data_IF_459434093001
#
_entry.id   IF_459434093001
#
_cell.length_a   1.000
_cell.length_b   1.000
_cell.length_c   1.000
_cell.angle_alpha   90.00
_cell.angle_beta   90.00
_cell.angle_gamma   90.00
#
_symmetry.space_group_name_H-M   'P 1'
#
loop_
_entity.id
_entity.type
_entity.pdbx_description
1 polymer ?
#
# COMPACT_ATOMS: atom_id res chain seq x y z
N UNK A 1 -10.41 -13.54 7.09
CA UNK A 1 -9.45 -13.24 7.95
C UNK A 1 -8.99 -11.40 7.49
N UNK A 2 -8.86 -10.94 8.79
CA UNK A 2 -8.51 -9.47 8.70
C UNK A 2 -7.50 -9.27 8.90
N UNK A 3 -6.64 -7.88 7.69
CA UNK A 3 -5.67 -7.15 8.11
C UNK A 3 -5.72 -5.77 7.98
N UNK A 4 -4.51 -5.72 9.18
CA UNK A 4 -4.26 -4.21 9.04
C UNK A 4 -2.56 -4.25 9.33
N UNK A 5 -2.55 -2.95 8.36
CA UNK A 5 -0.79 -2.07 8.24
C UNK A 5 -1.15 -1.21 8.96
N UNK A 6 0.09 -1.08 9.50
CA UNK A 6 0.24 0.22 10.44
C UNK A 6 1.12 0.93 10.55
N UNK A 7 1.64 2.29 10.36
CA UNK A 7 3.04 2.92 10.38
C UNK A 7 3.77 2.98 11.68
N UNK A 8 5.04 2.22 12.08
CA UNK A 8 5.74 1.85 12.89
C UNK A 8 5.28 3.05 13.65
N UNK A 9 6.23 3.93 13.87
CA UNK A 9 6.39 5.28 14.66
C UNK A 9 5.20 5.59 15.19
N UNK A 10 4.43 5.69 14.47
CA UNK A 10 2.82 6.12 14.93
C UNK A 10 1.82 5.87 15.32
N UNK A 11 1.86 4.18 14.82
CA UNK A 11 0.83 2.98 15.28
C UNK A 11 -0.25 3.46 14.19
N UNK A 12 -0.47 4.51 13.83
CA UNK A 12 -1.41 4.96 12.61
C UNK A 12 -1.91 3.83 11.61
N UNK A 13 -3.10 3.18 11.66
CA UNK A 13 -3.77 2.37 10.97
C UNK A 13 -3.85 2.90 9.53
N UNK A 14 -3.09 2.47 8.09
CA UNK A 14 -3.28 3.09 7.11
C UNK A 14 -4.14 1.90 6.23
N UNK A 15 -4.12 1.04 6.48
CA UNK A 15 -5.26 -0.17 6.08
C UNK A 15 -5.42 -0.84 6.81
N UNK A 16 -6.93 -0.99 5.95
CA UNK A 16 -7.40 -2.58 6.99
C UNK A 16 -8.73 -3.01 5.94
N UNK A 17 -8.52 -4.56 5.47
CA UNK A 17 -9.95 -5.02 5.59
C UNK A 17 -9.84 -6.47 5.28
N UNK A 18 -10.95 -7.33 5.04
CA UNK A 18 -10.58 -8.63 5.45
C UNK A 18 -10.33 -9.07 4.32
N UNK A 19 -9.89 -10.49 3.88
CA UNK A 19 -8.99 -10.87 2.54
C UNK A 19 -10.51 -11.15 1.66
N UNK A 20 -10.43 -10.54 0.43
CA UNK A 20 -11.54 -10.90 -0.59
C UNK A 20 -11.75 -9.94 -1.52
N UNK A 21 -12.90 -9.69 -2.03
CA UNK A 21 -12.90 -8.44 -3.13
C UNK A 21 -12.06 -6.98 -2.85
N UNK A 22 -11.68 -6.55 -1.74
CA UNK A 22 -11.33 -5.59 -1.33
C UNK A 22 -9.44 -5.56 -1.07
N UNK A 23 -9.09 -7.11 -1.16
CA UNK A 23 -7.64 -6.91 -0.35
C UNK A 23 -7.36 -8.45 -1.02
N UNK A 24 -6.00 -8.22 -1.59
CA UNK A 24 -5.89 -9.50 -2.17
C UNK A 24 -4.51 -9.72 -1.54
N UNK A 25 -3.71 -11.05 -1.78
CA UNK A 25 -2.17 -11.11 -1.76
C UNK A 25 -2.11 -11.50 -3.11
N UNK A 26 -0.89 -10.71 -2.93
CA UNK A 26 0.19 -10.59 -4.88
C UNK A 26 1.70 -10.90 -4.86
N UNK A 27 2.02 -11.53 -5.18
CA UNK A 27 3.46 -12.19 -4.86
C UNK A 27 3.96 -11.62 -3.34
N UNK A 28 3.32 -11.89 -2.35
CA UNK A 28 4.40 -12.05 -1.02
C UNK A 28 3.53 -10.80 -0.42
N UNK A 29 2.74 -10.06 -1.23
CA UNK A 29 2.45 -8.45 -0.67
C UNK A 29 0.99 -8.09 -0.68
N UNK A 30 0.58 -7.34 0.22
CA UNK A 30 -0.90 -7.19 0.01
C UNK A 30 -1.55 -5.97 -0.67
N UNK A 31 -2.33 -5.88 -1.47
CA UNK A 31 -3.02 -4.68 -2.54
C UNK A 31 -4.16 -4.80 -1.71
N UNK A 32 -4.37 -3.34 -1.23
CA UNK A 32 -5.82 -3.08 -0.68
C UNK A 32 -6.76 -2.23 -1.72
N UNK A 33 -7.92 -2.16 -1.91
CA UNK A 33 -9.05 -1.11 -3.24
C UNK A 33 -8.53 -0.09 -2.17
N UNK A 34 -8.59 1.34 -2.67
CA UNK A 34 -8.28 2.55 -2.30
C UNK A 34 -9.60 3.04 -0.96
N UNK A 35 -11.16 2.18 -0.87
CA UNK A 35 -11.79 2.59 -0.31
C UNK A 35 -11.68 1.93 1.02
N UNK A 36 -10.23 0.67 1.07
CA UNK A 36 -9.62 0.20 2.72
C UNK A 36 -8.39 0.94 2.96
N UNK A 37 -8.59 1.64 2.68
CA UNK A 37 -7.40 2.92 2.58
C UNK A 37 -7.50 4.69 3.25
N UNK A 38 -6.26 4.55 4.02
CA UNK A 38 -6.60 5.77 4.77
C UNK A 38 -5.89 6.73 3.58
N UNK A 39 -6.67 7.43 2.75
CA UNK A 39 -6.74 8.35 1.94
C UNK A 39 -5.84 9.25 2.31
N UNK A 40 -6.17 10.17 2.98
CA UNK A 40 -6.24 11.61 4.11
C UNK A 40 -4.90 11.36 4.42
N UNK A 41 -4.46 9.93 5.07
CA UNK A 41 -3.19 10.42 5.12
C UNK A 41 -2.24 9.94 4.41
N UNK A 42 -2.51 9.42 3.12
CA UNK A 42 -1.46 8.90 2.47
C UNK A 42 -1.45 10.28 1.46
N UNK A 43 -0.18 9.67 0.75
CA UNK A 43 -0.06 11.09 -0.45
C UNK A 43 0.68 10.46 -1.53
N UNK A 44 -0.21 10.02 -2.71
CA UNK A 44 0.50 9.29 -3.97
C UNK A 44 2.07 10.18 -4.77
N UNK A 45 3.17 9.79 -5.01
CA UNK A 45 4.28 10.88 -5.02
C UNK A 45 4.55 10.96 -6.78
N UNK A 46 4.94 11.30 -6.87
CA UNK A 46 5.76 11.25 -8.36
C UNK A 46 7.20 10.35 -8.80
N UNK A 47 7.62 9.57 -7.46
CA UNK A 47 8.51 9.39 -7.46
C UNK A 47 8.18 7.51 -7.75
N UNK A 48 8.54 7.20 -8.80
CA UNK A 48 8.71 5.93 -9.44
C UNK A 48 9.69 4.66 -9.05
N UNK A 49 8.97 3.07 -9.41
CA UNK A 49 9.90 2.44 -9.34
C UNK A 49 9.05 1.37 -10.77
N UNK A 50 10.21 0.97 -11.73
CA UNK A 50 9.70 0.07 -12.96
C UNK A 50 9.75 -1.48 -12.83
N UNK A 51 8.88 -2.27 -12.47
CA UNK A 51 8.88 -3.58 -12.42
C UNK A 51 8.73 -4.35 -13.89
N UNK A 52 9.59 -5.07 -14.41
CA UNK A 52 10.02 -5.21 -15.92
C UNK A 52 8.52 -5.94 -15.98
N UNK A 53 7.84 -6.67 -14.96
CA UNK A 53 6.77 -7.74 -15.20
C UNK A 53 5.27 -6.85 -14.71
N UNK A 54 5.38 -6.01 -13.82
CA UNK A 54 3.80 -5.19 -13.62
C UNK A 54 3.66 -4.28 -14.16
N UNK A 55 5.01 -3.37 -14.15
CA UNK A 55 4.59 -2.09 -15.02
C UNK A 55 5.63 -0.94 -13.83
N UNK A 56 4.91 0.22 -13.82
CA UNK A 56 5.56 1.25 -13.22
C UNK A 56 4.60 1.64 -12.08
N UNK A 57 5.31 1.79 -10.75
CA UNK A 57 4.52 1.97 -10.09
C UNK A 57 4.80 3.16 -9.35
N UNK A 58 3.72 3.72 -8.58
CA UNK A 58 3.93 5.44 -7.73
C UNK A 58 4.36 4.93 -6.01
N UNK A 59 5.83 5.75 -5.58
CA UNK A 59 5.65 5.74 -4.22
C UNK A 59 4.36 6.51 -3.70
N UNK A 60 3.93 5.92 -2.42
CA UNK A 60 3.27 6.86 -1.56
C UNK A 60 4.09 6.91 0.10
N UNK A 61 3.97 8.15 -0.01
CA UNK A 61 4.33 8.60 1.55
C UNK A 61 3.08 8.89 2.73
N UNK A 62 3.51 8.65 3.80
CA UNK A 62 2.54 8.90 4.85
C UNK A 62 2.93 10.20 4.96
N UNK A 63 1.64 11.20 5.50
CA UNK A 63 2.18 12.24 6.27
C UNK A 63 0.96 12.76 7.02
N UNK A 64 1.29 12.43 8.39
CA UNK A 64 0.30 12.45 9.67
C UNK A 64 -0.31 13.52 9.55
N UNK A 65 -1.31 14.16 10.76
CA UNK A 65 -1.84 15.36 10.93
C UNK A 65 -0.82 16.48 11.69
N UNK A 66 0.03 16.35 12.54
CA UNK A 66 1.52 16.86 12.76
C UNK A 66 2.15 17.38 11.64
N UNK A 67 1.66 17.03 10.10
CA UNK A 67 2.66 16.98 9.44
C UNK A 67 3.95 16.36 9.20
N UNK A 68 4.37 15.48 10.26
CA UNK A 68 5.42 13.86 10.19
C UNK A 68 4.99 13.46 8.98
N UNK A 69 6.16 13.12 8.32
CA UNK A 69 6.02 12.62 7.05
C UNK A 69 7.08 11.53 7.08
N UNK A 70 6.29 10.18 6.59
CA UNK A 70 7.21 9.22 6.18
C UNK A 70 7.28 8.72 5.21
N UNK A 71 8.50 8.90 4.02
CA UNK A 71 8.86 7.96 2.99
C UNK A 71 8.08 6.84 2.47
N UNK A 72 7.63 6.40 1.47
CA UNK A 72 7.57 4.87 0.78
C UNK A 72 7.06 4.23 1.51
N UNK A 73 5.68 3.94 2.08
CA UNK A 73 5.19 3.50 3.44
C UNK A 73 4.13 2.24 2.31
N UNK A 74 3.99 2.30 1.12
CA UNK A 74 3.20 1.88 0.31
C UNK A 74 3.44 1.95 -1.00
N UNK A 75 3.06 1.61 -2.21
CA UNK A 75 3.21 1.89 -3.60
C UNK A 75 2.08 1.08 -4.42
N UNK A 76 1.11 2.27 -5.70
CA UNK A 76 0.43 1.78 -6.31
C UNK A 76 0.94 1.93 -7.45
N UNK A 77 -0.06 0.91 -8.57
CA UNK A 77 0.68 0.35 -10.13
C UNK A 77 -0.64 1.07 -10.45
N UNK A 78 -0.27 2.39 -10.94
CA UNK A 78 -1.77 2.74 -11.62
C UNK A 78 -2.43 2.16 -13.31
N UNK A 79 -1.16 1.74 -13.80
CA UNK A 79 -1.55 1.00 -14.69
C UNK A 79 -0.72 -0.34 -14.61
N UNK A 80 -1.03 -1.46 -15.47
CA UNK A 80 -0.30 -2.50 -15.40
C UNK A 80 -0.22 -2.98 -16.70
N UNK A 81 0.92 -3.90 -16.52
CA UNK A 81 1.30 -5.17 -17.95
C UNK A 81 0.41 -5.99 -17.96
N UNK A 82 -0.31 -6.53 -18.97
CA UNK A 82 -1.41 -7.62 -18.76
C UNK A 82 -0.90 -8.77 -18.10
N UNK A 83 -1.78 -9.14 -17.19
CA UNK A 83 -2.19 -10.27 -16.48
C UNK A 83 -1.45 -10.09 -15.12
N UNK A 84 -1.25 -8.90 -14.82
CA UNK A 84 -1.49 -8.17 -13.35
C UNK A 84 -2.61 -7.77 -12.77
N UNK A 85 -3.76 -7.47 -13.74
CA UNK A 85 -5.17 -6.69 -13.70
C UNK A 85 -5.79 -6.49 -12.28
N UNK A 86 -4.96 -7.47 -11.74
CA UNK A 86 -5.57 -7.72 -10.23
C UNK A 86 -4.71 -6.41 -9.15
N UNK A 87 -4.11 -6.12 -9.24
CA UNK A 87 -2.83 -5.03 -8.24
C UNK A 87 -3.49 -3.90 -8.76
N UNK A 88 -3.71 -3.65 -10.36
CA UNK A 88 -4.49 -2.54 -10.89
C UNK A 88 -5.05 -1.15 -10.02
N UNK A 89 -4.42 -0.07 -9.93
CA UNK A 89 -5.04 0.72 -8.58
C UNK A 89 -5.29 0.50 -7.44
N UNK A 90 -4.83 -0.50 -6.75
CA UNK A 90 -4.47 -0.85 -5.48
C UNK A 90 -3.24 -0.79 -4.71
N UNK A 91 -3.25 0.22 -3.41
CA UNK A 91 -2.01 0.16 -2.75
C UNK A 91 -1.21 -1.20 -2.10
N UNK A 92 -0.22 -1.04 -2.49
CA UNK A 92 0.68 -2.08 -1.93
C UNK A 92 0.85 -1.89 -0.30
N UNK A 93 1.65 -3.06 -0.06
CA UNK A 93 2.03 -2.74 1.18
C UNK A 93 2.61 -3.92 1.83
N UNK A 94 3.95 -3.71 2.04
CA UNK A 94 4.74 -5.16 2.99
C UNK A 94 3.98 -5.99 3.79
N UNK A 95 3.90 -7.34 3.36
CA UNK A 95 3.48 -8.22 3.96
C UNK A 95 4.28 -8.28 5.36
N UNK A 96 4.19 -8.44 6.77
CA UNK A 96 4.73 -8.61 8.23
C UNK A 96 5.44 -7.61 8.33
N UNK A 97 6.50 -7.38 9.14
CA UNK A 97 7.31 -6.61 9.89
C UNK A 97 8.02 -5.74 9.06
N UNK A 98 8.24 -4.92 7.79
CA UNK A 98 9.19 -4.55 6.93
C UNK A 98 8.95 -3.18 6.74
N UNK A 99 10.63 -2.92 6.64
CA UNK A 99 10.59 -1.31 6.78
C UNK A 99 10.03 -0.36 7.30
N UNK A 100 9.20 0.58 7.20
CA UNK A 100 7.91 1.24 7.65
C UNK A 100 7.11 1.11 8.36
N UNK A 101 6.19 0.11 7.70
CA UNK A 101 4.99 -0.66 8.06
C UNK A 101 5.06 -2.08 8.80
N UNK A 102 4.06 -2.11 9.59
CA UNK A 102 3.76 -3.20 10.50
C UNK A 102 2.15 -4.06 10.07
N UNK A 103 2.34 -5.38 9.62
CA UNK A 103 1.06 -6.05 9.87
C UNK A 103 0.40 -6.35 10.78
N UNK A 104 -0.69 -6.49 10.81
CA UNK A 104 -1.11 -6.95 11.90
C UNK A 104 -2.93 -7.61 11.94
N UNK A 105 -3.56 -7.74 12.67
CA UNK A 105 -5.25 -8.34 12.80
C UNK A 105 -5.78 -7.75 13.81
#
# INVERSE_FOLDING_TARGET
>A
MSITIREKASGTALAEAEEGPSLAKYEGHWYFDPAAVRTDVLRVTDRTYTCPYKGTCNWVDYVGPDGCMVRDVAWVYPEVKPGHELIRGRYGFYAGSRGTTVEGN
#
